data_IF_905100568119
#
_entry.id   IF_905100568119
#
_cell.length_a   1.000
_cell.length_b   1.000
_cell.length_c   1.000
_cell.angle_alpha   90.00
_cell.angle_beta   90.00
_cell.angle_gamma   90.00
#
_symmetry.space_group_name_H-M   'P 1'
#
loop_
_entity.id
_entity.type
_entity.pdbx_description
1 polymer ?
#
# COMPACT_ATOMS: atom_id res chain seq x y z
N UNK A 1 0.44 -19.34 -19.96
CA UNK A 1 -0.61 -19.65 -19.27
C UNK A 1 -0.90 -18.74 -17.57
N UNK A 2 -1.37 -17.65 -18.13
CA UNK A 2 -1.50 -16.76 -16.53
C UNK A 2 -3.08 -16.72 -16.18
N UNK A 3 -3.69 -17.33 -15.39
CA UNK A 3 -4.70 -18.10 -15.20
C UNK A 3 -5.42 -16.72 -14.06
N UNK A 4 -6.29 -16.22 -14.71
CA UNK A 4 -6.82 -15.14 -13.89
C UNK A 4 -8.00 -15.41 -13.36
N UNK A 5 -7.83 -16.12 -11.91
CA UNK A 5 -9.36 -16.75 -11.29
C UNK A 5 -9.74 -15.46 -11.00
N UNK A 6 -11.00 -15.37 -10.62
CA UNK A 6 -11.83 -14.27 -9.71
C UNK A 6 -11.17 -14.03 -8.76
N UNK A 7 -10.43 -13.00 -8.22
CA UNK A 7 -10.54 -12.26 -7.06
C UNK A 7 -8.79 -12.03 -6.75
N UNK A 8 -7.85 -12.72 -8.17
CA UNK A 8 -6.53 -12.23 -8.38
C UNK A 8 -5.80 -10.77 -7.84
N UNK A 9 -5.33 -10.20 -7.04
CA UNK A 9 -4.27 -9.48 -6.52
C UNK A 9 -3.77 -8.30 -8.08
N UNK A 10 -3.75 -7.52 -8.21
CA UNK A 10 -3.01 -6.42 -9.42
C UNK A 10 -2.19 -5.56 -8.64
N UNK A 11 -1.04 -5.29 -8.55
CA UNK A 11 -0.01 -4.48 -7.85
C UNK A 11 0.60 -3.82 -9.12
N UNK A 12 0.22 -2.90 -9.45
CA UNK A 12 0.72 -1.62 -10.45
C UNK A 12 2.20 -0.86 -9.79
N UNK A 13 3.46 -1.03 -10.52
CA UNK A 13 4.46 0.04 -10.08
C UNK A 13 4.67 0.82 -11.28
N UNK A 14 4.34 2.20 -10.35
CA UNK A 14 4.52 3.32 -11.26
C UNK A 14 5.92 3.87 -10.67
N UNK A 15 6.66 4.74 -11.76
CA UNK A 15 7.74 5.59 -11.48
C UNK A 15 7.39 6.54 -12.37
N UNK A 16 7.66 7.74 -11.67
CA UNK A 16 7.74 9.77 -12.22
C UNK A 16 8.89 9.77 -12.15
N UNK A 17 9.67 10.82 -12.55
CA UNK A 17 10.81 11.01 -12.45
C UNK A 17 11.07 12.62 -13.67
N UNK A 18 12.16 13.21 -13.16
CA UNK A 18 12.49 14.17 -14.24
C UNK A 18 13.21 14.02 -15.02
N UNK A 19 14.29 12.40 -14.99
CA UNK A 19 15.54 12.19 -15.05
C UNK A 19 15.28 10.61 -16.10
N UNK A 20 15.36 10.01 -16.94
CA UNK A 20 15.61 8.74 -17.78
C UNK A 20 15.30 7.86 -16.55
N UNK A 21 14.45 6.98 -16.70
CA UNK A 21 13.81 6.00 -16.03
C UNK A 21 14.55 4.88 -16.81
N UNK A 22 15.59 4.40 -15.86
CA UNK A 22 16.68 3.07 -16.63
C UNK A 22 16.26 1.98 -15.62
N UNK A 23 15.21 1.83 -14.51
CA UNK A 23 14.57 0.91 -13.31
C UNK A 23 13.72 0.12 -13.99
N UNK A 24 14.24 -1.32 -14.90
CA UNK A 24 13.67 -2.16 -15.41
C UNK A 24 13.18 -3.34 -14.02
N UNK A 25 13.14 -3.07 -12.69
CA UNK A 25 12.72 -4.16 -12.00
C UNK A 25 11.67 -3.48 -10.75
N UNK A 26 10.83 -4.28 -10.33
CA UNK A 26 9.86 -3.96 -9.26
C UNK A 26 10.04 -3.17 -8.27
N UNK A 27 9.26 -2.39 -8.02
CA UNK A 27 9.40 -1.45 -7.00
C UNK A 27 9.37 -1.88 -5.94
N UNK A 28 10.82 -2.01 -4.32
CA UNK A 28 10.75 -2.63 -3.28
C UNK A 28 10.48 -1.58 -1.93
N UNK A 29 10.97 -0.43 -2.68
CA UNK A 29 10.33 0.71 -1.96
C UNK A 29 9.71 2.32 -2.54
N UNK A 30 8.53 2.29 -2.08
CA UNK A 30 7.45 3.14 -2.62
C UNK A 30 7.35 4.42 -1.76
N UNK A 31 7.70 5.79 -2.41
CA UNK A 31 7.54 6.62 -1.69
C UNK A 31 5.60 6.75 -1.83
N UNK A 32 4.80 6.00 -2.47
CA UNK A 32 3.36 6.32 -2.41
C UNK A 32 2.72 4.98 -2.58
N UNK A 33 2.24 4.23 -1.58
CA UNK A 33 1.29 2.67 -1.75
C UNK A 33 -0.19 2.98 -1.51
N UNK A 34 -1.21 2.85 -2.51
CA UNK A 34 -2.31 3.01 -2.65
C UNK A 34 -3.07 1.54 -2.79
N UNK A 35 -4.21 1.41 -1.35
CA UNK A 35 -4.74 0.40 -1.43
C UNK A 35 -5.84 0.32 -1.41
N UNK A 36 -7.03 -0.21 -2.30
CA UNK A 36 -8.03 -0.02 -3.36
C UNK A 36 -8.78 -1.15 -2.42
N UNK A 37 -8.51 -1.98 -2.08
CA UNK A 37 -9.71 -2.92 -0.93
C UNK A 37 -8.85 -3.41 -0.04
N UNK A 38 -9.88 -2.88 1.28
CA UNK A 38 -9.34 -3.16 2.66
C UNK A 38 -8.98 -4.64 3.12
N UNK A 39 -9.75 -5.11 2.09
CA UNK A 39 -9.15 -6.95 2.90
C UNK A 39 -7.61 -7.13 2.51
N UNK A 40 -7.09 -6.29 1.37
CA UNK A 40 -5.65 -6.59 1.05
C UNK A 40 -4.67 -5.98 2.16
N UNK A 41 -4.85 -5.12 3.02
CA UNK A 41 -4.35 -4.77 3.99
C UNK A 41 -3.28 -5.55 5.01
N UNK A 42 -4.26 -6.23 5.42
CA UNK A 42 -4.01 -7.85 6.39
C UNK A 42 -3.48 -8.93 5.66
N UNK A 43 -3.89 -9.18 4.39
CA UNK A 43 -3.64 -10.09 3.30
C UNK A 43 -2.02 -10.29 2.62
N UNK A 44 -1.70 -8.62 2.63
CA UNK A 44 -0.31 -9.09 1.58
C UNK A 44 0.25 -7.28 2.48
N UNK A 45 1.68 -8.08 2.21
CA UNK A 45 2.46 -7.07 3.02
C UNK A 45 2.91 -5.73 2.15
N UNK A 46 2.06 -5.11 1.90
CA UNK A 46 2.36 -3.36 1.06
C UNK A 46 2.17 -2.29 1.91
N UNK A 47 2.49 -2.42 3.10
CA UNK A 47 2.49 -1.51 4.55
C UNK A 47 3.93 -1.62 4.20
N UNK A 48 4.88 -2.46 4.09
CA UNK A 48 6.45 -2.36 4.47
C UNK A 48 7.14 -2.03 3.45
N UNK A 49 6.51 -2.57 1.70
CA UNK A 49 7.12 -1.48 0.79
C UNK A 49 7.04 0.06 0.99
N UNK A 50 6.57 0.66 1.70
CA UNK A 50 6.49 1.90 1.97
C UNK A 50 7.80 2.48 2.49
N UNK A 51 8.70 3.82 2.01
CA UNK A 51 9.44 4.00 2.25
C UNK A 51 8.76 4.91 3.86
N UNK A 52 9.62 5.33 4.87
CA UNK A 52 10.03 6.80 6.13
C UNK A 52 9.59 7.85 5.55
N UNK A 53 8.31 8.40 5.48
CA UNK A 53 8.13 9.73 5.24
C UNK A 53 6.91 9.19 3.89
N UNK A 54 6.61 7.97 3.56
CA UNK A 54 6.17 8.19 2.41
C UNK A 54 4.58 8.64 2.65
N UNK A 55 3.24 8.21 1.85
CA UNK A 55 2.07 8.24 2.01
C UNK A 55 1.36 6.88 1.35
N UNK A 56 0.97 6.55 2.49
CA UNK A 56 -0.39 5.36 2.64
C UNK A 56 -1.69 5.78 2.14
N UNK A 57 -2.47 5.77 0.84
CA UNK A 57 -3.32 5.80 0.55
C UNK A 57 -4.64 4.84 0.66
N UNK A 58 -5.72 4.72 1.82
CA UNK A 58 -6.44 3.68 1.66
C UNK A 58 -7.59 4.03 1.40
N UNK A 59 -8.46 3.20 0.54
CA UNK A 59 -9.79 3.50 0.33
C UNK A 59 -10.83 2.42 0.63
N UNK A 60 -11.86 2.91 1.68
CA UNK A 60 -12.25 1.94 2.03
C UNK A 60 -13.60 3.07 2.56
N UNK A 61 -14.94 2.42 2.98
CA UNK A 61 -16.13 3.33 3.32
C UNK A 61 -16.47 3.44 4.76
N UNK A 62 -15.63 2.63 5.65
CA UNK A 62 -15.32 2.88 7.02
C UNK A 62 -14.56 3.90 7.52
N UNK A 63 -14.79 4.51 8.81
CA UNK A 63 -14.26 5.31 9.71
C UNK A 63 -12.37 5.28 9.91
N UNK A 64 -11.88 5.96 9.94
CA UNK A 64 -10.62 6.01 10.61
C UNK A 64 -10.27 4.88 11.47
N UNK A 65 -11.69 5.18 12.43
CA UNK A 65 -11.14 4.56 13.90
C UNK A 65 -11.81 2.77 13.43
N UNK A 66 -12.68 2.72 13.07
CA UNK A 66 -13.23 1.23 12.58
C UNK A 66 -11.77 0.33 12.13
N UNK A 67 -11.40 1.36 10.49
CA UNK A 67 -10.29 0.39 10.08
C UNK A 67 -9.44 0.27 11.03
N UNK A 68 -9.09 1.27 11.81
CA UNK A 68 -7.91 1.46 12.42
C UNK A 68 -8.01 -0.24 13.81
N UNK A 69 -9.67 -0.13 14.29
CA UNK A 69 -9.54 -1.04 15.46
C UNK A 69 -9.48 -2.24 15.02
N UNK A 70 -10.29 -2.56 13.21
CA UNK A 70 -9.85 -3.52 12.55
C UNK A 70 -8.90 -4.65 12.39
N UNK A 71 -7.92 -3.66 11.49
CA UNK A 71 -6.44 -4.28 11.31
C UNK A 71 -5.67 -4.55 11.98
N UNK A 72 -4.78 -5.90 11.40
CA UNK A 72 -4.21 -6.72 12.82
C UNK A 72 -2.86 -5.59 12.89
N UNK A 73 -2.40 -5.79 14.48
CA UNK A 73 -1.35 -4.82 15.06
C UNK A 73 0.10 -4.95 14.47
N UNK A 74 0.53 -6.20 13.31
CA UNK A 74 1.66 -6.12 12.69
C UNK A 74 1.17 -4.87 11.88
N UNK A 75 -0.03 -4.50 10.89
CA UNK A 75 -0.02 -3.05 9.83
C UNK A 75 0.02 -2.32 10.71
N UNK A 76 -0.42 -2.63 12.05
CA UNK A 76 -0.47 -0.93 12.54
C UNK A 76 0.64 -0.03 13.29
N UNK A 77 1.74 -1.36 13.00
CA UNK A 77 3.05 -1.41 13.76
C UNK A 77 3.96 -0.99 12.56
N UNK A 78 3.22 -1.29 10.92
CA UNK A 78 4.30 -0.79 10.37
C UNK A 78 3.50 0.54 9.73
N UNK A 79 2.34 1.19 10.11
CA UNK A 79 2.27 2.51 9.79
C UNK A 79 1.79 3.47 11.09
N UNK A 80 2.60 3.22 11.49
CA UNK A 80 2.86 4.00 12.44
C UNK A 80 2.92 5.55 11.98
N UNK A 81 2.39 6.91 12.40
CA UNK A 81 3.06 7.85 11.87
C UNK A 81 4.63 8.72 11.73
N UNK A 82 5.43 7.59 11.89
CA UNK A 82 6.78 7.84 11.99
C UNK A 82 7.10 7.40 10.46
N UNK A 83 6.50 6.36 10.14
CA UNK A 83 6.51 6.18 8.86
C UNK A 83 6.32 6.89 7.63
N UNK A 84 5.00 7.49 7.83
CA UNK A 84 4.45 8.24 6.77
C UNK A 84 3.09 8.77 7.23
N UNK A 85 2.32 9.78 6.34
CA UNK A 85 1.10 10.08 5.85
C UNK A 85 0.06 9.06 5.50
N UNK A 86 -1.04 8.66 6.60
CA UNK A 86 -2.04 8.11 5.92
C UNK A 86 -3.17 8.75 5.70
N UNK A 87 -3.52 8.73 4.29
CA UNK A 87 -5.28 9.18 3.34
C UNK A 87 -6.17 7.94 3.73
N UNK A 88 -7.34 8.57 4.10
CA UNK A 88 -8.36 7.44 4.33
C UNK A 88 -9.92 8.29 3.38
N UNK A 89 -10.01 7.34 2.66
CA UNK A 89 -10.94 7.97 1.07
C UNK A 89 -12.21 7.09 1.48
#
# INVERSE_FOLDING_TARGET
MTRRKPGGLTVSHLRVSEQPIRSAYLVSQADFVGCHQLQFIDKYQMAERLKPGGIFLLNTPYSVDEVWGGCRREVQAVLKPEKGEILYR
#
